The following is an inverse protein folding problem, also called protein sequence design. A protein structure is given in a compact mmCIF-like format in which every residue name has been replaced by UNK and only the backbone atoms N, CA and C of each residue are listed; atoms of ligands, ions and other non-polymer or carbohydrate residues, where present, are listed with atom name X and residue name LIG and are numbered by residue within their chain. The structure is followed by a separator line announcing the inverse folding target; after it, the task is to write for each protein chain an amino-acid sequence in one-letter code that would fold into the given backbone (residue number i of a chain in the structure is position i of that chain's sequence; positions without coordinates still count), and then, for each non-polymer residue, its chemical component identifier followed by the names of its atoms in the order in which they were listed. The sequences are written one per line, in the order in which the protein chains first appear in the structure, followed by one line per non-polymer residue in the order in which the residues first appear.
data_IF_546518088013
#
_entry.id   IF_546518088013
#
_cell.length_a   1.000
_cell.length_b   1.000
_cell.length_c   1.000
_cell.angle_alpha   90.00
_cell.angle_beta   90.00
_cell.angle_gamma   90.00
#
_symmetry.space_group_name_H-M   'P 1'
#
loop_
_entity.id
_entity.type
_entity.pdbx_description
1 polymer ?
#
# COMPACT_ATOMS: atom_id res chain seq x y z
N UNK A 1 -3.72 -18.68 7.35
CA UNK A 1 -4.49 -18.35 6.76
C UNK A 1 -5.17 -18.65 5.05
N UNK A 2 -6.48 -19.22 4.85
CA UNK A 2 -6.77 -19.45 3.72
C UNK A 2 -6.59 -18.35 2.39
N UNK A 3 -5.96 -18.92 1.37
CA UNK A 3 -5.75 -17.72 0.15
C UNK A 3 -6.55 -16.82 0.23
N UNK A 4 -8.13 -17.02 0.20
CA UNK A 4 -9.44 -15.96 0.07
C UNK A 4 -9.41 -14.93 0.94
N UNK A 5 -9.00 -14.76 2.50
CA UNK A 5 -8.53 -13.80 3.72
C UNK A 5 -7.37 -13.19 3.73
N UNK A 6 -6.44 -13.25 2.81
CA UNK A 6 -5.50 -12.61 2.59
C UNK A 6 -6.37 -11.88 1.24
N UNK A 7 -6.44 -12.34 -0.01
CA UNK A 7 -6.94 -11.77 -0.98
C UNK A 7 -7.85 -10.54 -0.73
N UNK A 8 -8.63 -10.71 0.10
CA UNK A 8 -9.74 -9.65 0.59
C UNK A 8 -9.34 -8.47 1.56
N UNK A 9 -8.05 -9.26 2.15
CA UNK A 9 -7.45 -7.89 3.04
C UNK A 9 -6.65 -7.31 1.89
N UNK A 10 -5.89 -7.62 1.24
CA UNK A 10 -4.99 -6.92 0.04
C UNK A 10 -6.04 -6.12 -0.38
N UNK A 11 -7.28 -6.38 -1.30
CA UNK A 11 -8.23 -5.87 -1.94
C UNK A 11 -8.52 -4.91 -1.31
N UNK A 12 -9.40 -4.73 0.14
CA UNK A 12 -9.76 -3.90 1.26
C UNK A 12 -8.41 -2.73 0.68
N UNK A 13 -7.19 -2.62 1.72
CA UNK A 13 -6.69 -2.40 1.62
C UNK A 13 -6.09 -1.32 0.12
N UNK A 14 -5.93 -2.02 -0.73
CA UNK A 14 -5.70 -1.17 -2.43
C UNK A 14 -6.82 -0.43 -1.92
N UNK A 15 -8.09 -0.66 -2.11
CA UNK A 15 -9.16 0.29 -2.31
C UNK A 15 -8.99 1.24 -1.36
N UNK A 16 -9.31 0.97 0.17
CA UNK A 16 -9.00 1.89 0.96
C UNK A 16 -8.08 3.06 0.85
N UNK A 17 -6.34 2.89 -0.05
CA UNK A 17 -5.49 3.59 -0.58
C UNK A 17 -5.79 4.66 -1.47
N UNK A 18 -6.48 3.94 -2.64
CA UNK A 18 -7.08 4.72 -3.65
C UNK A 18 -8.02 5.38 -3.58
N UNK A 19 -8.95 5.30 -2.66
CA UNK A 19 -10.35 6.24 -2.54
C UNK A 19 -9.65 7.62 -1.39
N UNK A 20 -8.53 7.10 -0.82
CA UNK A 20 -8.18 8.39 0.15
C UNK A 20 -7.61 9.28 -0.75
N UNK A 21 -6.84 8.56 -1.83
CA UNK A 21 -6.14 9.70 -2.72
C UNK A 21 -7.19 10.53 -3.88
N UNK A 22 -8.48 10.12 -4.17
CA UNK A 22 -9.29 10.32 -4.43
C UNK A 22 -10.29 11.53 -3.67
N UNK A 23 -10.49 11.51 -2.38
CA UNK A 23 -10.44 12.45 -1.25
C UNK A 23 -9.68 13.14 -1.48
N UNK A 24 -8.57 12.90 -1.10
CA UNK A 24 -7.22 14.43 -1.41
C UNK A 24 -7.75 15.11 -2.42
N UNK A 25 -7.97 14.42 -3.46
CA UNK A 25 -8.04 15.12 -4.84
C UNK A 25 -9.44 16.41 -4.31
N UNK A 26 -10.36 15.87 -3.67
CA UNK A 26 -11.55 16.58 -3.42
C UNK A 26 -11.35 17.92 -2.48
N UNK A 27 -10.16 17.30 -2.05
CA UNK A 27 -9.88 18.32 -0.62
C UNK A 27 -9.49 19.46 -1.02
N UNK A 28 -10.01 20.65 -1.23
CA UNK A 28 -8.89 22.16 -2.15
C UNK A 28 -7.89 22.70 -1.50
N UNK A 29 -8.47 22.42 0.18
CA UNK A 29 -7.21 22.86 0.74
C UNK A 29 -6.57 22.27 1.68
N UNK A 30 -5.93 21.49 1.04
CA UNK A 30 -5.09 20.15 1.55
C UNK A 30 -3.49 20.44 0.28
N UNK A 31 -2.60 20.21 1.42
CA UNK A 31 -1.29 20.44 0.86
C UNK A 31 -0.82 19.02 0.52
N UNK A 32 -1.45 18.80 -0.88
CA UNK A 32 -0.97 17.36 -1.62
C UNK A 32 0.99 17.86 -1.76
N UNK A 33 1.30 16.45 -2.38
CA UNK A 33 2.52 16.04 -2.90
C UNK A 33 2.65 17.52 -3.88
N UNK A 34 1.60 17.21 -4.75
CA UNK A 34 1.67 17.98 -5.86
C UNK A 34 1.29 19.54 -6.41
N UNK A 35 0.50 19.61 -5.48
CA UNK A 35 0.70 21.27 -4.94
C UNK A 35 1.96 21.73 -4.86
N UNK A 36 2.25 21.24 -3.63
CA UNK A 36 4.07 21.58 -3.13
C UNK A 36 4.68 21.58 -3.81
N UNK A 37 4.93 20.41 -5.17
CA UNK A 37 6.11 20.40 -6.64
C UNK A 37 5.37 21.93 -7.12
N UNK A 38 4.12 21.89 -7.83
CA UNK A 38 3.45 22.66 -8.44
C UNK A 38 3.83 24.57 -7.81
N UNK A 39 3.90 24.74 -6.69
CA UNK A 39 4.26 26.06 -5.99
C UNK A 39 5.64 26.29 -6.27
N UNK A 40 6.61 24.94 -6.39
CA UNK A 40 8.47 25.34 -6.31
C UNK A 40 8.64 25.44 -7.73
N UNK A 41 7.40 25.22 -8.49
CA UNK A 41 7.86 25.46 -9.81
C UNK A 41 7.20 26.98 -10.70
N UNK A 42 6.69 27.65 -9.35
CA UNK A 42 6.23 28.89 -9.81
C UNK A 42 4.65 28.57 -10.01
N UNK A 43 3.84 27.64 -9.68
CA UNK A 43 2.20 27.93 -10.44
C UNK A 43 1.84 27.57 -8.82
N UNK A 44 0.77 28.28 -9.33
CA UNK A 44 -0.27 28.43 -8.11
C UNK A 44 -1.67 27.37 -7.95
N UNK A 45 -1.14 26.66 -7.51
CA UNK A 45 -2.18 25.53 -7.09
C UNK A 45 -2.47 24.34 -5.82
N UNK A 46 -3.81 24.33 -5.25
CA UNK A 46 -4.18 23.98 -4.26
C UNK A 46 -4.83 22.69 -4.40
N UNK A 47 -4.79 21.71 -3.36
CA UNK A 47 -5.49 20.13 -3.66
C UNK A 47 -4.71 19.61 -3.64
N UNK A 48 -5.43 18.10 -4.19
CA UNK A 48 -4.87 16.89 -5.08
C UNK A 48 -4.89 17.35 -6.44
N UNK A 49 -4.14 16.09 -7.33
CA UNK A 49 -4.04 16.44 -8.87
C UNK A 49 -5.73 15.57 -9.20
N UNK A 50 -6.14 15.67 -10.36
CA UNK A 50 -7.46 15.11 -10.82
C UNK A 50 -6.41 14.31 -11.54
N UNK A 51 -6.38 12.74 -11.35
CA UNK A 51 -5.56 11.97 -12.60
C UNK A 51 -6.19 10.45 -12.13
N UNK A 52 -6.08 9.57 -12.96
CA UNK A 52 -6.30 8.16 -12.69
C UNK A 52 -5.20 7.32 -11.79
N UNK A 53 -5.93 6.77 -10.60
CA UNK A 53 -5.12 5.87 -9.65
C UNK A 53 -5.05 4.53 -9.61
N UNK A 54 -3.64 4.41 -9.95
CA UNK A 54 -3.65 2.59 -9.63
C UNK A 54 -2.71 2.31 -8.58
N UNK A 55 -3.16 1.60 -8.10
CA UNK A 55 -2.60 0.75 -6.33
C UNK A 55 -1.93 -0.82 -7.11
N UNK A 56 -0.69 -0.92 -6.97
CA UNK A 56 -0.46 -2.08 -6.27
C UNK A 56 0.14 -2.35 -5.23
N UNK A 57 -0.36 -3.43 -4.24
CA UNK A 57 0.53 -3.88 -3.21
C UNK A 57 1.40 -5.40 -3.53
N UNK A 58 2.35 -5.17 -2.95
CA UNK A 58 3.28 -6.30 -2.57
C UNK A 58 3.38 -6.76 -1.46
N UNK A 59 3.23 -7.21 -0.39
CA UNK A 59 3.70 -8.24 0.72
C UNK A 59 5.01 -9.23 0.28
N UNK A 60 6.07 -8.44 0.96
CA UNK A 60 7.27 -9.24 0.93
C UNK A 60 7.04 -10.15 1.87
N UNK A 61 6.66 -11.77 1.64
CA UNK A 61 6.93 -12.95 2.98
C UNK A 61 8.41 -13.15 3.15
N UNK A 62 8.73 -12.83 4.38
CA UNK A 62 9.92 -13.04 4.79
C UNK A 62 10.36 -14.64 5.08
N UNK A 63 11.09 -15.08 4.15
CA UNK A 63 10.84 -16.68 3.54
C UNK A 63 12.02 -17.32 4.17
N UNK A 64 13.22 -16.23 4.79
CA UNK A 64 14.26 -16.80 5.25
C UNK A 64 14.42 -17.16 6.91
N UNK A 65 13.42 -16.57 7.60
CA UNK A 65 12.67 -17.35 8.79
C UNK A 65 11.95 -18.02 9.01
N UNK A 66 10.70 -18.29 7.81
CA UNK A 66 10.07 -19.63 7.98
C UNK A 66 10.90 -20.98 7.63
N UNK A 67 12.04 -20.98 6.63
CA UNK A 67 12.73 -22.09 6.47
C UNK A 67 13.40 -22.42 7.24
N UNK A 68 14.14 -21.63 8.05
CA UNK A 68 14.98 -22.21 9.09
C UNK A 68 13.74 -23.48 10.58
N UNK A 69 12.56 -22.44 10.64
CA UNK A 69 11.79 -22.57 11.51
C UNK A 69 10.75 -23.90 11.00
N UNK A 70 10.95 -23.82 9.99
CA UNK A 70 10.45 -25.31 9.07
C UNK A 70 11.14 -26.81 9.16
N UNK A 71 12.71 -26.20 9.11
CA UNK A 71 13.87 -27.50 9.12
C UNK A 71 13.70 -28.02 10.63
N UNK A 72 13.59 -27.01 11.84
CA UNK A 72 13.88 -27.25 12.86
C UNK A 72 12.73 -28.13 13.31
N UNK A 73 11.54 -27.22 13.09
CA UNK A 73 10.13 -28.56 13.53
C UNK A 73 10.36 -29.92 12.56
N UNK A 74 11.08 -30.05 11.83
CA UNK A 74 10.90 -31.52 11.08
C UNK A 74 12.21 -32.36 11.88
N UNK A 75 13.34 -31.91 12.26
CA UNK A 75 14.44 -32.19 13.11
C UNK A 75 13.96 -33.07 14.13
N UNK A 76 13.12 -31.86 14.69
CA UNK A 76 12.73 -32.37 15.95
C UNK A 76 11.52 -33.24 16.01
N UNK A 77 11.00 -33.69 15.03
CA UNK A 77 10.02 -34.21 15.14
C UNK A 77 10.27 -36.21 14.33
N UNK A 78 11.81 -36.21 14.11
CA UNK A 78 12.20 -37.30 13.89
C UNK A 78 12.95 -37.86 14.97
N UNK A 79 13.37 -37.00 15.72
CA UNK A 79 13.86 -37.61 17.23
C UNK A 79 12.61 -38.31 18.11
#
# INVERSE_FOLDING_TARGET
PSATAANDLFGGLAYSIAAQAVANYIQHDLRSPFAERAKAAGYSFTGGKPDDVTVMLAWIKDSAKTQAEQKISEMNAKL
#
